data_IF_789754030220
#
_entry.id   IF_789754030220
#
_cell.length_a   1.000
_cell.length_b   1.000
_cell.length_c   1.000
_cell.angle_alpha   90.00
_cell.angle_beta   90.00
_cell.angle_gamma   90.00
#
_symmetry.space_group_name_H-M   'P 1'
#
loop_
_entity.id
_entity.type
_entity.pdbx_description
1 polymer ?
#
# COMPACT_ATOMS: atom_id res chain seq x y z
N UNK A 1 0.83 -50.41 17.80
CA UNK A 1 0.86 -49.54 16.87
C UNK A 1 -0.82 -48.57 16.92
N UNK A 2 -2.45 -49.21 17.04
CA UNK A 2 -3.40 -48.05 17.34
C UNK A 2 -3.28 -47.08 18.63
N UNK A 3 -2.55 -47.15 19.20
CA UNK A 3 -2.28 -46.30 20.66
C UNK A 3 -1.70 -45.02 20.05
N UNK A 4 -0.26 -45.29 18.77
CA UNK A 4 0.26 -44.33 18.39
C UNK A 4 -0.38 -43.63 17.54
N UNK A 5 -0.87 -44.29 16.65
CA UNK A 5 -2.03 -43.45 15.63
C UNK A 5 -2.94 -42.68 16.53
N UNK A 6 -4.05 -42.73 17.53
CA UNK A 6 -4.58 -41.67 17.88
C UNK A 6 -4.05 -40.37 18.43
N UNK A 7 -2.51 -40.69 19.11
CA UNK A 7 -1.61 -39.72 19.50
C UNK A 7 -1.70 -38.51 18.39
N UNK A 8 -0.89 -39.18 17.52
CA UNK A 8 -0.55 -38.62 16.42
C UNK A 8 -2.36 -37.74 16.02
N UNK A 9 -3.21 -38.20 15.96
CA UNK A 9 -4.67 -37.93 15.50
C UNK A 9 -4.47 -36.62 16.29
N UNK A 10 -4.53 -36.54 17.66
CA UNK A 10 -4.62 -35.47 18.63
C UNK A 10 -3.71 -34.55 18.39
N UNK A 11 -2.26 -34.99 18.05
CA UNK A 11 -1.34 -33.73 18.05
C UNK A 11 -1.83 -32.83 16.52
N UNK A 12 -1.80 -33.87 15.87
CA UNK A 12 -2.49 -33.03 14.47
C UNK A 12 -3.35 -32.02 13.98
N UNK A 13 -4.70 -32.56 14.77
CA UNK A 13 -5.61 -31.99 15.32
C UNK A 13 -5.71 -31.41 16.03
N UNK A 14 -4.69 -30.86 17.19
CA UNK A 14 -4.39 -29.51 18.08
C UNK A 14 -2.97 -28.52 17.36
N UNK A 15 -2.04 -29.14 16.52
CA UNK A 15 -1.57 -27.83 15.67
C UNK A 15 -2.54 -27.40 14.70
N UNK A 16 -3.72 -28.00 13.82
CA UNK A 16 -4.73 -27.59 13.30
C UNK A 16 -5.20 -26.44 14.02
N UNK A 17 -5.97 -26.65 15.04
CA UNK A 17 -6.70 -25.58 15.96
C UNK A 17 -5.95 -24.57 16.07
N UNK A 18 -4.89 -25.18 16.32
CA UNK A 18 -3.91 -23.38 17.00
C UNK A 18 -3.28 -22.48 16.00
N UNK A 19 -3.17 -23.28 14.51
CA UNK A 19 -2.69 -22.40 13.31
C UNK A 19 -4.10 -21.71 12.96
N UNK A 20 -5.04 -22.53 12.89
CA UNK A 20 -6.69 -21.65 12.97
C UNK A 20 -6.78 -20.58 14.18
N UNK A 21 -6.50 -20.67 14.80
CA UNK A 21 -7.09 -19.81 16.22
C UNK A 21 -5.34 -18.29 15.70
N UNK A 22 -4.04 -18.82 15.71
CA UNK A 22 -3.47 -18.21 15.19
C UNK A 22 -3.80 -17.50 13.84
N UNK A 23 -4.03 -18.05 12.99
CA UNK A 23 -4.85 -17.55 11.49
C UNK A 23 -5.83 -16.21 12.16
N UNK A 24 -6.77 -16.65 12.76
CA UNK A 24 -8.15 -15.92 13.30
C UNK A 24 -7.62 -14.79 14.23
N UNK A 25 -6.54 -14.76 14.75
CA UNK A 25 -6.10 -14.07 15.84
C UNK A 25 -5.21 -12.69 14.77
N UNK A 26 -4.30 -13.04 13.80
CA UNK A 26 -3.78 -12.35 12.56
C UNK A 26 -4.46 -11.71 11.38
N UNK A 27 -5.69 -12.23 11.33
CA UNK A 27 -6.64 -12.08 10.37
C UNK A 27 -6.60 -10.67 10.15
N UNK A 28 -7.03 -9.60 9.07
CA UNK A 28 -7.16 -8.56 9.17
C UNK A 28 -8.66 -7.78 9.40
N UNK A 29 -9.01 -7.15 9.48
CA UNK A 29 -10.40 -6.46 10.38
C UNK A 29 -11.27 -6.51 8.73
N UNK A 30 -11.15 -7.21 8.16
CA UNK A 30 -11.95 -7.39 6.59
C UNK A 30 -13.40 -7.82 7.12
N UNK A 31 -14.16 -6.80 6.81
CA UNK A 31 -16.35 -6.74 6.90
C UNK A 31 -16.50 -7.48 5.44
N UNK A 32 -17.21 -8.10 5.74
CA UNK A 32 -18.34 -8.47 4.38
C UNK A 32 -19.08 -7.64 4.08
N UNK A 33 -18.84 -6.95 3.10
CA UNK A 33 -20.34 -6.00 2.47
C UNK A 33 -21.36 -6.61 1.94
N UNK A 34 -22.50 -6.94 1.74
CA UNK A 34 -23.55 -7.71 1.32
C UNK A 34 -23.98 -7.26 -0.62
N UNK A 35 -23.67 -6.41 -0.90
CA UNK A 35 -23.53 -6.21 -2.22
C UNK A 35 -22.36 -5.71 -2.75
N UNK A 36 -22.35 -5.66 -3.89
CA UNK A 36 -20.90 -5.14 -4.72
C UNK A 36 -21.56 -3.57 -4.25
N UNK A 37 -19.91 -2.68 -3.87
CA UNK A 37 -19.60 -1.71 -3.66
C UNK A 37 -18.50 -0.94 -4.92
N UNK A 38 -19.06 0.24 -5.43
CA UNK A 38 -17.25 0.49 -6.40
C UNK A 38 -16.77 1.05 -5.28
N UNK A 39 -15.54 0.90 -6.13
CA UNK A 39 -13.87 1.49 -5.75
C UNK A 39 -12.94 1.76 -6.65
N UNK A 40 -11.92 2.77 -6.62
CA UNK A 40 -11.38 3.46 -7.79
C UNK A 40 -10.19 2.81 -8.31
N UNK A 41 -9.39 2.31 -7.32
CA UNK A 41 -8.72 1.14 -8.22
C UNK A 41 -9.05 -0.01 -8.85
N UNK A 42 -8.58 -0.26 -10.02
CA UNK A 42 -8.85 -1.69 -10.75
C UNK A 42 -6.96 -2.55 -10.55
N UNK A 43 -5.90 -1.74 -9.94
CA UNK A 43 -4.46 -2.39 -9.75
C UNK A 43 -4.88 -2.97 -8.50
N UNK A 44 -3.97 -4.46 -8.46
CA UNK A 44 -4.53 -5.57 -7.61
C UNK A 44 -1.93 -5.52 -7.72
N UNK A 45 -1.15 -5.02 -7.66
CA UNK A 45 0.10 -4.37 -7.72
C UNK A 45 0.54 -5.27 -6.15
N UNK A 46 1.47 -5.60 -6.26
CA UNK A 46 2.21 -6.44 -5.42
C UNK A 46 4.01 -5.65 -4.99
N UNK A 47 4.82 -5.85 -4.22
CA UNK A 47 5.74 -5.50 -3.53
C UNK A 47 6.92 -6.08 -4.19
N UNK A 48 6.97 -7.55 -4.12
CA UNK A 48 7.55 -8.42 -4.25
C UNK A 48 7.38 -8.90 -6.20
N UNK A 49 8.16 -10.25 -6.15
CA UNK A 49 8.18 -10.90 -7.21
C UNK A 49 8.54 -10.12 -8.92
N UNK A 50 8.08 -10.47 -9.63
CA UNK A 50 8.02 -9.64 -11.09
C UNK A 50 7.50 -8.27 -10.71
N UNK A 51 6.98 -7.63 -9.52
CA UNK A 51 6.56 -5.93 -9.91
C UNK A 51 8.01 -5.15 -8.92
N UNK A 52 9.08 -6.09 -8.65
CA UNK A 52 10.17 -5.46 -8.02
C UNK A 52 11.32 -5.99 -8.91
N UNK A 53 11.46 -6.43 -9.74
CA UNK A 53 12.64 -7.26 -10.58
C UNK A 53 13.36 -6.28 -10.84
N UNK A 54 12.98 -4.80 -11.00
CA UNK A 54 13.86 -3.85 -10.96
C UNK A 54 14.52 -2.70 -9.78
N UNK A 55 14.10 -3.38 -8.77
CA UNK A 55 14.36 -3.12 -7.46
C UNK A 55 15.68 -3.68 -7.62
N UNK A 56 16.88 -2.74 -7.00
CA UNK A 56 18.52 -3.18 -6.88
C UNK A 56 18.69 -4.05 -5.42
N UNK A 57 18.90 -4.96 -5.17
CA UNK A 57 19.49 -5.62 -3.51
C UNK A 57 18.53 -6.15 -3.10
N UNK A 58 17.24 -5.77 -2.73
CA UNK A 58 16.15 -6.68 -1.91
C UNK A 58 14.68 -7.29 -2.84
N UNK A 59 14.75 -6.75 -3.95
CA UNK A 59 13.71 -7.58 -4.78
C UNK A 59 12.39 -6.97 -3.83
N UNK A 60 12.33 -6.04 -3.03
CA UNK A 60 10.96 -5.43 -2.14
C UNK A 60 10.94 -3.75 -2.76
N UNK A 61 10.05 -3.35 -3.31
CA UNK A 61 9.55 -1.87 -4.09
C UNK A 61 9.35 -1.06 -2.65
N UNK A 62 8.67 -1.92 -1.46
CA UNK A 62 8.45 -0.96 -0.25
C UNK A 62 7.13 -0.80 -0.43
N UNK A 63 6.21 -0.65 0.52
CA UNK A 63 4.56 -0.39 0.47
C UNK A 63 4.50 1.07 -0.28
N UNK A 64 5.19 1.89 0.77
CA UNK A 64 4.67 3.42 0.18
C UNK A 64 4.83 3.74 -1.27
N UNK A 65 6.12 3.13 -2.15
CA UNK A 65 6.57 2.94 -3.41
C UNK A 65 5.24 2.17 -4.31
N UNK A 66 4.60 1.14 -3.84
CA UNK A 66 3.65 0.46 -4.17
C UNK A 66 2.41 1.17 -3.91
N UNK A 67 1.85 1.85 -2.68
CA UNK A 67 0.99 2.27 -2.94
C UNK A 67 0.77 3.81 -3.98
N UNK A 68 2.03 4.52 -3.72
CA UNK A 68 2.00 5.89 -4.54
C UNK A 68 2.10 5.62 -5.87
N UNK A 69 2.14 4.52 -6.23
CA UNK A 69 2.47 4.25 -7.90
C UNK A 69 1.01 3.64 -8.21
N UNK A 70 -0.02 2.89 -7.22
CA UNK A 70 -1.10 2.87 -7.61
C UNK A 70 -2.33 3.73 -8.13
N UNK A 71 -1.59 4.96 -6.92
CA UNK A 71 -2.69 6.34 -6.89
C UNK A 71 -2.39 7.14 -8.26
N UNK A 72 -0.89 7.17 -8.73
CA UNK A 72 -0.09 8.07 -9.49
C UNK A 72 -0.55 7.35 -11.26
N UNK A 73 -0.90 6.00 -11.35
CA UNK A 73 -1.27 5.44 -12.19
C UNK A 73 -2.55 5.63 -12.28
N UNK A 74 -3.50 5.44 -11.61
CA UNK A 74 -5.16 5.63 -11.81
C UNK A 74 -5.02 6.94 -12.21
N UNK A 75 -4.28 8.01 -11.70
CA UNK A 75 -4.38 9.41 -12.80
C UNK A 75 -3.61 9.93 -13.64
N UNK A 76 -2.63 8.63 -14.30
CA UNK A 76 -2.10 8.85 -15.54
C UNK A 76 -0.83 9.52 -15.44
N UNK A 77 -0.18 9.47 -14.49
CA UNK A 77 0.99 10.29 -14.04
C UNK A 77 2.06 9.74 -14.34
N UNK A 78 3.08 10.24 -15.14
CA UNK A 78 4.63 10.06 -14.92
C UNK A 78 5.44 10.60 -13.92
N UNK A 79 6.61 10.14 -13.48
CA UNK A 79 7.51 10.80 -12.74
C UNK A 79 8.48 11.00 -13.71
N UNK A 80 8.99 12.53 -13.36
CA UNK A 80 9.84 12.93 -14.19
C UNK A 80 11.11 13.96 -13.56
N UNK A 81 12.07 14.17 -14.40
CA UNK A 81 13.21 14.56 -13.44
C UNK A 81 14.16 13.77 -13.14
N UNK A 82 15.04 14.31 -12.04
CA UNK A 82 15.88 13.53 -11.87
C UNK A 82 16.38 13.75 -10.50
N UNK A 83 16.42 12.13 -9.99
CA UNK A 83 16.58 12.01 -8.63
C UNK A 83 18.41 11.53 -7.90
N UNK A 84 18.88 11.55 -7.34
CA UNK A 84 20.24 11.26 -6.81
C UNK A 84 20.49 11.09 -5.38
N UNK A 85 20.75 9.74 -4.62
CA UNK A 85 21.17 10.16 -3.28
C UNK A 85 22.11 8.92 -3.08
N UNK A 86 22.56 8.58 -2.12
CA UNK A 86 23.32 7.51 -1.17
C UNK A 86 21.88 6.79 -0.43
N UNK A 87 22.15 5.30 -0.75
CA UNK A 87 21.68 4.42 0.47
C UNK A 87 22.55 4.84 1.76
N UNK A 88 22.20 4.13 2.71
CA UNK A 88 22.82 4.04 4.47
C UNK A 88 24.26 3.44 4.19
N UNK A 89 23.90 2.26 3.32
CA UNK A 89 25.18 1.22 2.72
C UNK A 89 26.34 1.85 2.15
N UNK A 90 26.01 3.36 1.32
CA UNK A 90 26.83 4.16 0.56
C UNK A 90 26.68 3.66 -0.99
N UNK A 91 25.54 2.84 -1.65
CA UNK A 91 25.20 2.43 -2.95
C UNK A 91 24.70 3.90 -3.26
N UNK A 92 25.03 4.15 -4.86
CA UNK A 92 24.75 5.34 -5.13
C UNK A 92 23.67 5.15 -6.12
N UNK A 93 22.32 5.90 -5.94
CA UNK A 93 21.13 5.24 -6.92
C UNK A 93 20.94 6.79 -7.54
N UNK A 94 21.18 7.04 -8.64
CA UNK A 94 20.79 7.40 -9.92
C UNK A 94 19.72 7.51 -10.94
N UNK A 95 18.51 8.01 -10.61
CA UNK A 95 17.48 7.87 -12.13
C UNK A 95 17.12 8.61 -12.52
N UNK A 96 17.19 9.11 -13.69
CA UNK A 96 16.39 9.83 -14.46
C UNK A 96 15.22 9.68 -15.22
N UNK A 97 14.31 10.01 -14.47
CA UNK A 97 12.67 9.86 -14.63
C UNK A 97 12.39 10.05 -16.02
N UNK A 98 12.99 10.84 -16.65
CA UNK A 98 12.66 11.36 -18.26
C UNK A 98 13.16 10.26 -18.93
N UNK A 99 13.80 9.13 -18.76
CA UNK A 99 14.65 8.39 -19.85
C UNK A 99 14.05 7.09 -20.28
N UNK A 100 12.34 6.73 -19.81
CA UNK A 100 11.34 5.84 -19.71
C UNK A 100 10.24 5.64 -20.06
N UNK A 101 9.42 5.97 -21.23
CA UNK A 101 8.48 6.68 -22.24
C UNK A 101 7.82 5.21 -21.28
N UNK A 102 6.52 5.39 -20.33
CA UNK A 102 5.59 4.95 -19.89
C UNK A 102 4.78 5.13 -20.56
N UNK A 103 4.23 3.52 -20.94
CA UNK A 103 3.02 3.07 -21.78
C UNK A 103 1.57 2.83 -20.93
N UNK A 104 0.84 3.75 -20.60
CA UNK A 104 -0.24 3.60 -19.87
C UNK A 104 -1.00 2.14 -20.18
N UNK A 105 -0.95 2.41 -21.44
CA UNK A 105 -2.27 1.18 -22.04
C UNK A 105 -1.58 -0.23 -22.00
N UNK A 106 -0.28 -0.16 -21.49
CA UNK A 106 0.29 -1.37 -21.29
C UNK A 106 0.08 -2.00 -19.73
N UNK A 107 0.19 -1.01 -18.60
CA UNK A 107 0.07 -1.57 -17.72
C UNK A 107 -1.05 -1.70 -17.12
N UNK A 108 -1.00 -3.76 -16.51
CA UNK A 108 -2.09 -4.76 -16.21
C UNK A 108 -2.16 -4.17 -14.76
N UNK A 109 -3.91 -4.40 -14.49
CA UNK A 109 -4.18 -4.23 -13.24
C UNK A 109 -3.55 -5.26 -12.34
N UNK A 110 -3.04 -6.42 -12.78
CA UNK A 110 -2.42 -7.75 -12.29
C UNK A 110 -1.07 -8.28 -13.30
N UNK A 111 -0.26 -8.55 -12.64
CA UNK A 111 1.26 -9.05 -13.38
C UNK A 111 0.44 -10.61 -13.19
N UNK A 112 0.48 -11.46 -13.75
CA UNK A 112 0.18 -12.70 -13.97
C UNK A 112 1.22 -14.08 -15.13
N UNK A 113 1.21 -15.29 -15.44
CA UNK A 113 2.30 -15.86 -16.13
C UNK A 113 1.75 -15.52 -17.67
N UNK A 114 0.89 -14.96 -17.65
CA UNK A 114 0.04 -15.11 -19.24
C UNK A 114 0.21 -13.09 -19.75
N UNK A 115 0.43 -12.37 -18.63
CA UNK A 115 1.70 -11.06 -18.51
C UNK A 115 2.93 -11.04 -19.81
N UNK A 116 2.42 -10.17 -20.65
CA UNK A 116 3.65 -9.67 -22.02
C UNK A 116 4.78 -9.76 -20.78
N UNK A 117 6.03 -9.70 -21.33
CA UNK A 117 7.39 -9.09 -20.88
C UNK A 117 7.30 -7.41 -21.18
N UNK A 118 6.41 -7.15 -21.93
CA UNK A 118 7.06 -5.85 -22.10
C UNK A 118 5.85 -4.71 -20.72
N UNK A 119 4.41 -5.17 -20.58
CA UNK A 119 3.56 -5.16 -19.24
C UNK A 119 4.01 -4.99 -18.36
N UNK A 120 4.89 -6.34 -18.14
CA UNK A 120 5.55 -6.75 -16.81
C UNK A 120 6.72 -5.54 -17.19
N UNK A 121 7.58 -5.09 -17.35
CA UNK A 121 8.19 -4.32 -17.62
C UNK A 121 8.16 -2.95 -17.08
N UNK A 122 6.62 -2.52 -18.00
CA UNK A 122 6.23 -1.37 -17.80
C UNK A 122 5.75 -1.23 -16.27
N UNK A 123 5.21 -2.16 -15.88
CA UNK A 123 4.58 -2.11 -13.97
C UNK A 123 5.59 -1.85 -13.43
N UNK A 124 6.74 -2.85 -13.20
CA UNK A 124 8.08 -3.01 -12.21
C UNK A 124 8.80 -1.88 -12.28
N UNK A 125 8.90 -1.34 -13.72
CA UNK A 125 10.23 0.15 -14.24
C UNK A 125 9.32 1.19 -13.46
N UNK A 126 8.27 1.13 -13.26
CA UNK A 126 7.28 2.39 -12.34
C UNK A 126 7.32 2.67 -11.41
N UNK A 127 7.08 1.31 -10.87
CA UNK A 127 7.30 0.85 -9.41
C UNK A 127 8.65 1.51 -9.05
N UNK A 128 9.52 0.61 -9.57
CA UNK A 128 10.97 1.13 -9.26
C UNK A 128 11.14 2.76 -9.09
N UNK A 129 10.97 2.99 -10.62
CA UNK A 129 11.24 5.07 -10.50
C UNK A 129 10.43 5.80 -9.25
N UNK A 130 9.30 4.97 -9.02
CA UNK A 130 8.31 6.01 -7.98
C UNK A 130 9.03 5.78 -6.47
N UNK A 131 9.43 4.40 -6.14
CA UNK A 131 10.01 4.14 -5.02
C UNK A 131 11.53 4.45 -4.77
N UNK A 132 12.20 4.70 -5.73
CA UNK A 132 13.76 5.68 -5.93
C UNK A 132 13.00 7.02 -5.38
N UNK A 133 12.46 7.67 -5.84
CA UNK A 133 11.81 8.74 -6.22
C UNK A 133 11.35 9.42 -4.67
N UNK A 134 11.02 8.24 -3.47
CA UNK A 134 10.73 8.54 -2.22
C UNK A 134 11.73 8.25 -1.55
N UNK A 135 13.03 8.38 -1.84
CA UNK A 135 14.66 8.32 -1.46
C UNK A 135 14.82 6.55 -0.59
N UNK A 136 14.01 5.39 -1.34
CA UNK A 136 13.98 4.66 -0.27
C UNK A 136 15.19 3.77 -0.19
N UNK A 137 15.78 3.44 0.68
CA UNK A 137 16.59 2.67 1.47
C UNK A 137 17.40 1.37 1.09
N UNK A 138 17.36 1.29 -0.48
CA UNK A 138 17.62 -0.15 -0.53
C UNK A 138 19.05 -1.24 -0.43
N UNK A 139 18.79 -2.64 0.28
CA UNK A 139 19.57 -2.82 1.13
C UNK A 139 19.77 -2.79 2.31
N UNK A 140 18.39 -2.15 2.68
CA UNK A 140 18.17 -2.05 3.76
C UNK A 140 16.85 -1.39 4.27
N UNK A 141 16.27 -0.78 5.53
CA UNK A 141 14.87 -0.86 6.03
C UNK A 141 14.74 0.93 5.69
N UNK A 142 13.36 1.43 5.77
CA UNK A 142 12.80 2.27 5.51
C UNK A 142 13.32 3.64 4.30
N UNK A 143 13.93 4.53 4.49
CA UNK A 143 13.94 5.58 3.69
C UNK A 143 15.04 6.42 4.41
N UNK A 144 16.02 6.99 3.49
CA UNK A 144 17.07 7.97 3.43
C UNK A 144 16.87 9.25 4.24
N UNK A 145 15.69 9.67 3.43
CA UNK A 145 15.26 10.92 4.49
C UNK A 145 13.80 11.08 4.54
N UNK A 146 12.78 11.79 5.03
CA UNK A 146 11.89 11.73 5.19
C UNK A 146 11.24 12.98 4.98
N UNK A 147 11.92 14.22 5.67
CA UNK A 147 10.98 15.58 5.42
C UNK A 147 10.78 16.26 4.66
N UNK A 148 11.38 15.53 3.26
CA UNK A 148 11.59 16.14 1.65
C UNK A 148 10.54 15.20 1.04
N UNK A 149 10.22 14.33 1.63
CA UNK A 149 9.67 13.17 0.90
C UNK A 149 8.30 13.73 0.14
N UNK A 150 7.58 14.73 0.75
CA UNK A 150 6.41 15.16 -0.17
C UNK A 150 6.87 16.54 -1.14
N UNK A 151 7.50 17.02 -0.79
CA UNK A 151 7.56 18.28 -1.82
C UNK A 151 8.89 17.49 -2.73
N UNK A 152 9.23 16.29 -2.81
CA UNK A 152 9.83 15.52 -4.18
C UNK A 152 8.48 14.49 -4.58
N UNK A 153 7.34 14.23 -4.01
CA UNK A 153 6.24 13.44 -4.63
C UNK A 153 5.69 14.97 -5.49
N UNK A 154 5.67 16.15 -4.85
CA UNK A 154 4.89 16.42 -5.63
C UNK A 154 5.80 17.31 -7.04
N UNK A 155 6.95 17.48 -6.51
CA UNK A 155 8.08 18.45 -7.39
C UNK A 155 8.05 17.01 -9.11
N UNK A 156 8.14 15.73 -8.71
CA UNK A 156 8.54 14.67 -10.20
C UNK A 156 7.22 14.16 -9.80
N UNK A 157 5.81 14.00 -9.47
CA UNK A 157 5.34 12.78 -9.92
C UNK A 157 3.47 14.12 -10.02
N UNK A 158 3.77 15.37 -10.15
CA UNK A 158 2.53 16.57 -10.25
C UNK A 158 1.53 16.03 -9.91
N UNK A 159 1.64 16.02 -8.24
CA UNK A 159 0.37 16.23 -7.29
C UNK A 159 0.93 17.55 -6.61
N UNK A 160 -0.39 18.09 -5.75
CA UNK A 160 -0.32 18.55 -4.72
C UNK A 160 -0.88 18.07 -3.65
N UNK A 161 0.00 17.58 -2.72
CA UNK A 161 -0.12 16.47 -1.50
C UNK A 161 -0.29 17.26 0.05
N UNK A 162 -1.78 16.87 0.28
CA UNK A 162 -1.73 16.98 1.88
C UNK A 162 -1.39 15.90 2.92
N UNK A 163 -0.71 15.71 3.70
CA UNK A 163 -0.23 14.82 5.03
C UNK A 163 -0.74 15.23 6.11
N UNK A 164 -1.43 14.19 6.65
CA UNK A 164 -2.22 14.62 8.00
C UNK A 164 -2.06 13.24 8.71
N UNK A 165 -1.22 13.39 10.10
CA UNK A 165 -0.31 12.80 10.89
C UNK A 165 -1.50 13.18 12.00
N UNK A 166 -1.84 11.78 12.99
CA UNK A 166 -2.42 11.46 13.98
C UNK A 166 -1.77 10.37 14.78
N UNK A 167 -1.64 10.70 16.09
CA UNK A 167 -1.99 9.64 17.08
C UNK A 167 -2.96 8.67 17.04
N UNK A 168 -3.04 7.79 18.13
CA UNK A 168 -4.05 7.07 18.41
C UNK A 168 -5.27 7.85 18.96
N UNK A 169 -4.96 8.39 19.82
CA UNK A 169 -5.72 9.22 20.36
C UNK A 169 -6.44 10.50 18.88
N UNK A 170 -5.92 11.22 18.88
CA UNK A 170 -6.01 12.12 17.91
C UNK A 170 -7.08 11.40 16.88
N UNK A 171 -6.64 10.28 16.18
CA UNK A 171 -7.02 9.77 15.20
C UNK A 171 -8.74 9.28 15.66
N UNK A 172 -8.89 8.57 16.96
CA UNK A 172 -10.01 8.19 17.39
C UNK A 172 -11.12 9.13 18.09
N UNK A 173 -10.11 10.76 18.28
CA UNK A 173 -11.44 11.29 18.34
C UNK A 173 -11.71 12.50 17.25
N UNK A 174 -10.81 12.69 15.95
CA UNK A 174 -11.34 12.75 14.44
C UNK A 174 -11.96 12.47 13.55
N UNK A 175 -12.64 11.60 14.48
CA UNK A 175 -13.84 11.10 13.28
C UNK A 175 -14.11 11.10 12.80
N UNK A 176 -15.37 12.26 12.50
CA UNK A 176 -16.26 13.28 12.09
C UNK A 176 -15.19 13.75 10.67
N UNK A 177 -14.27 14.35 11.09
CA UNK A 177 -13.09 15.12 9.59
C UNK A 177 -12.65 14.07 9.02
N UNK A 178 -11.93 13.04 9.67
CA UNK A 178 -11.36 11.93 8.88
C UNK A 178 -12.45 11.64 7.77
N UNK A 179 -13.71 11.23 8.65
CA UNK A 179 -14.57 10.60 7.25
C UNK A 179 -15.17 11.52 6.53
N UNK A 180 -15.29 13.06 6.71
CA UNK A 180 -15.33 14.05 5.43
C UNK A 180 -14.22 14.27 4.57
N UNK A 181 -12.60 13.82 5.42
CA UNK A 181 -11.60 14.02 4.41
C UNK A 181 -11.98 12.95 3.57
N UNK A 182 -11.93 11.59 3.56
CA UNK A 182 -12.06 10.86 3.01
C UNK A 182 -13.01 10.88 2.00
N UNK A 183 -14.37 10.98 2.51
CA UNK A 183 -15.59 11.31 0.91
C UNK A 183 -15.29 12.59 0.32
N UNK A 184 -14.65 13.22 0.78
CA UNK A 184 -14.37 14.14 0.08
C UNK A 184 -13.59 13.97 -1.39
N UNK A 185 -12.36 13.25 -0.85
CA UNK A 185 -11.40 13.03 -1.74
C UNK A 185 -12.15 11.85 -2.83
N UNK A 186 -12.56 11.51 -2.04
CA UNK A 186 -12.96 9.58 -3.22
C UNK A 186 -14.13 10.41 -4.06
N UNK A 187 -14.83 11.50 -3.60
CA UNK A 187 -16.02 12.23 -4.64
C UNK A 187 -15.29 13.14 -5.43
N UNK A 188 -14.43 13.18 -5.21
CA UNK A 188 -13.60 13.59 -6.33
C UNK A 188 -12.85 12.85 -7.07
N UNK A 189 -13.35 11.63 -6.94
CA UNK A 189 -11.97 10.67 -7.83
C UNK A 189 -10.45 10.59 -7.25
N UNK A 190 -10.07 11.27 -6.25
CA UNK A 190 -8.82 11.11 -5.92
C UNK A 190 -8.65 10.31 -4.63
N UNK A 191 -7.93 8.78 -4.73
CA UNK A 191 -7.57 7.87 -4.06
C UNK A 191 -6.77 8.19 -3.07
N UNK A 192 -6.54 8.05 -1.56
CA UNK A 192 -5.95 8.39 -0.68
C UNK A 192 -4.43 7.36 -0.39
N UNK A 193 -3.57 7.50 0.08
CA UNK A 193 -2.65 6.75 0.92
C UNK A 193 -2.94 7.02 2.43
N UNK A 194 -3.00 5.19 2.41
CA UNK A 194 -2.89 5.34 4.24
C UNK A 194 -1.77 4.66 4.89
N UNK A 195 -1.47 4.86 5.94
CA UNK A 195 -0.50 4.40 6.77
C UNK A 195 -1.27 4.30 8.21
N UNK A 196 -0.12 2.95 8.62
CA UNK A 196 -0.29 2.72 9.80
C UNK A 196 0.23 2.15 10.49
N UNK A 197 1.15 1.75 11.93
CA UNK A 197 1.93 1.52 12.34
C UNK A 197 1.23 1.15 14.14
N UNK A 198 2.57 -0.09 14.59
CA UNK A 198 2.64 -0.12 15.48
C UNK A 198 3.34 0.75 17.01
N UNK A 199 4.11 1.57 16.04
CA UNK A 199 5.35 2.14 16.60
C UNK A 199 6.35 1.43 17.11
N UNK A 200 6.16 0.19 16.74
CA UNK A 200 7.86 -0.45 16.48
C UNK A 200 8.62 -1.30 15.45
N UNK A 201 7.68 -2.56 15.23
CA UNK A 201 8.45 -2.86 14.38
C UNK A 201 7.70 -3.46 12.99
N UNK A 202 6.61 -2.51 13.04
CA UNK A 202 5.48 -2.97 11.97
C UNK A 202 4.64 -1.51 11.45
N UNK A 203 5.04 -1.33 10.44
CA UNK A 203 3.84 -0.36 9.32
C UNK A 203 3.30 -0.91 8.40
N UNK A 204 2.70 -0.19 7.74
CA UNK A 204 2.23 -0.74 6.73
C UNK A 204 1.53 0.55 5.79
N UNK A 205 1.99 0.77 4.69
CA UNK A 205 0.82 1.78 3.56
C UNK A 205 0.08 1.24 2.20
N UNK A 206 -1.23 1.46 2.41
CA UNK A 206 -2.10 1.24 2.09
C UNK A 206 -3.22 2.33 0.86
N UNK A 207 -3.36 1.79 -0.05
CA UNK A 207 -4.74 2.74 -1.05
C UNK A 207 -5.86 2.50 -0.14
N UNK A 208 -6.76 4.13 -0.19
CA UNK A 208 -8.17 4.16 0.54
C UNK A 208 -8.31 4.49 -1.37
N UNK A 209 -9.19 3.52 -1.09
CA UNK A 209 -9.81 4.05 -2.72
C UNK A 209 -11.30 3.56 -2.99
N UNK A 210 -11.95 3.55 -1.84
CA UNK A 210 -13.46 3.12 -1.92
C UNK A 210 -14.19 3.73 -0.14
N UNK A 211 -15.20 4.29 0.03
CA UNK A 211 -15.96 4.54 0.94
C UNK A 211 -17.47 3.63 0.89
N UNK A 212 -18.02 3.32 2.24
CA UNK A 212 -19.28 3.17 2.10
C UNK A 212 -19.76 2.81 3.08
N UNK A 213 -21.45 3.05 3.79
CA UNK A 213 -21.37 2.60 5.09
C UNK A 213 -22.33 1.53 5.15
N UNK A 214 -22.37 0.87 6.02
CA UNK A 214 -23.21 -0.67 5.97
C UNK A 214 -23.53 -0.96 7.98
N UNK A 215 -25.00 -0.55 8.02
CA UNK A 215 -25.37 -0.82 9.36
C UNK A 215 -24.63 0.01 10.37
N UNK A 216 -24.83 1.15 9.99
CA UNK A 216 -24.04 2.53 10.66
C UNK A 216 -22.64 2.34 11.20
N UNK A 217 -21.74 1.76 10.60
CA UNK A 217 -19.67 1.46 10.16
C UNK A 217 -19.61 2.45 8.74
N UNK A 218 -19.07 3.23 9.01
CA UNK A 218 -18.34 3.92 7.92
C UNK A 218 -17.48 2.85 8.03
N UNK A 219 -16.66 2.33 6.38
CA UNK A 219 -16.09 1.75 6.28
C UNK A 219 -15.71 2.39 4.96
N UNK A 220 -14.06 1.55 4.78
CA UNK A 220 -12.87 1.76 3.72
C UNK A 220 -12.60 1.03 2.90
N UNK A 221 -12.33 0.94 1.37
CA UNK A 221 -12.07 0.09 0.98
C UNK A 221 -10.24 0.14 1.07
N UNK A 222 -9.77 -1.01 0.47
CA UNK A 222 -8.35 -1.03 1.24
C UNK A 222 -7.91 -1.27 0.31
N UNK A 223 -6.64 -0.98 -0.47
CA UNK A 223 -5.81 -2.25 -1.85
C UNK A 223 -4.61 -2.24 -0.64
N UNK A 224 -4.49 -3.42 -0.50
CA UNK A 224 -3.31 -3.36 0.71
C UNK A 224 -1.75 -3.39 -0.64
N UNK A 225 -1.69 -3.39 -1.89
CA UNK A 225 -0.37 -3.50 -2.31
C UNK A 225 0.09 -5.18 -2.34
N UNK A 226 -0.70 -6.11 -2.22
CA UNK A 226 -0.48 -7.60 -1.79
C UNK A 226 -0.64 -8.50 -2.75
N UNK A 227 -0.70 -7.69 -3.91
CA UNK A 227 -1.56 -8.75 -4.89
C UNK A 227 -2.82 -8.80 -5.43
N UNK A 228 -3.27 -8.08 -4.50
CA UNK A 228 -4.92 -8.24 -4.23
C UNK A 228 -5.22 -9.32 -3.05
N UNK A 229 -4.09 -9.96 -2.54
CA UNK A 229 -4.29 -10.23 -0.87
C UNK A 229 -4.69 -9.46 0.08
N UNK A 230 -5.92 -9.30 1.22
CA UNK A 230 -6.24 -8.66 1.94
C UNK A 230 -7.02 -7.13 1.47
N UNK A 231 -7.10 -7.30 0.28
CA UNK A 231 -8.17 -6.31 -0.53
C UNK A 231 -9.23 -6.51 0.02
N UNK A 232 -10.04 -5.31 0.73
CA UNK A 232 -11.30 -5.72 1.13
C UNK A 232 -11.99 -4.23 1.87
N UNK A 233 -13.36 -4.16 2.49
CA UNK A 233 -13.78 -3.06 3.23
C UNK A 233 -13.26 -3.32 4.82
N UNK A 234 -12.79 -2.50 5.19
CA UNK A 234 -12.14 -2.55 6.56
C UNK A 234 -12.99 -1.02 7.26
N UNK A 235 -12.85 -1.07 8.21
CA UNK A 235 -13.04 -0.08 9.84
C UNK A 235 -11.30 -0.10 9.82
N UNK A 236 -11.51 1.60 9.44
CA UNK A 236 -10.38 2.35 9.85
C UNK A 236 -10.16 2.75 10.75
N UNK A 237 -10.71 3.21 11.52
CA UNK A 237 -10.77 3.31 13.30
C UNK A 237 -10.65 2.05 14.49
N UNK A 238 -10.49 1.27 13.64
CA UNK A 238 -9.85 0.16 14.59
C UNK A 238 -8.81 -0.61 14.02
N UNK A 239 -7.61 -1.71 14.39
CA UNK A 239 -6.80 -2.33 14.29
C UNK A 239 -6.88 -2.72 13.44
N UNK A 240 -6.01 -2.70 12.18
CA UNK A 240 -6.30 -3.16 10.69
C UNK A 240 -5.99 -4.50 10.65
N UNK A 241 -4.75 -4.78 11.48
CA UNK A 241 -4.22 -6.54 11.72
C UNK A 241 -4.36 -6.64 13.18
N UNK A 242 -5.30 -7.83 12.88
CA UNK A 242 -5.83 -8.16 14.52
C UNK A 242 -4.85 -7.91 16.16
N UNK A 243 -3.79 -8.66 15.85
CA UNK A 243 -2.16 -9.12 16.75
C UNK A 243 -1.83 -7.69 17.18
N UNK A 244 -1.57 -7.15 15.69
CA UNK A 244 -0.38 -6.17 15.81
C UNK A 244 -1.52 -4.70 16.58
N UNK A 245 -0.72 -4.30 17.08
CA UNK A 245 -1.28 -3.04 17.86
C UNK A 245 -0.76 -1.97 16.91
N UNK A 246 -1.75 -1.95 15.88
CA UNK A 246 -1.48 -0.95 14.77
C UNK A 246 -1.63 0.10 14.64
N UNK A 247 -2.41 1.01 15.89
CA UNK A 247 -3.00 1.76 16.21
C UNK A 247 -2.22 2.89 16.31
N UNK A 248 -0.96 3.03 16.88
CA UNK A 248 -0.08 3.86 17.40
C UNK A 248 -0.10 5.15 16.37
N UNK A 249 0.50 5.16 14.84
CA UNK A 249 0.24 6.49 14.18
C UNK A 249 -0.58 5.80 13.24
N UNK A 250 -1.09 6.78 12.49
CA UNK A 250 -1.93 6.77 11.60
C UNK A 250 -1.91 8.20 10.78
N UNK A 251 -1.43 8.07 9.26
CA UNK A 251 -1.01 9.00 8.02
C UNK A 251 -2.38 8.85 7.44
N UNK A 252 -2.75 10.08 7.19
CA UNK A 252 -3.54 10.01 5.46
C UNK A 252 -2.99 11.10 4.66
N UNK A 253 -2.63 10.52 3.38
CA UNK A 253 -1.79 11.58 2.40
C UNK A 253 -2.99 11.43 1.41
N UNK A 254 -3.42 12.85 1.09
CA UNK A 254 -4.30 13.06 -0.13
C UNK A 254 -3.38 13.49 -1.59
N UNK A 255 -3.72 13.37 -2.50
CA UNK A 255 -3.20 13.28 -3.79
C UNK A 255 -3.76 14.18 -5.00
N UNK A 256 -3.43 15.66 -5.03
CA UNK A 256 -4.14 16.19 -6.01
C UNK A 256 -3.83 16.40 -7.19
N UNK A 257 -4.13 15.93 -8.49
CA UNK A 257 -3.49 16.03 -9.26
C UNK A 257 -3.54 17.79 -9.90
N UNK A 258 -1.89 18.33 -10.37
CA UNK A 258 -2.47 19.75 -10.82
C UNK A 258 -2.26 19.56 -11.86
N UNK A 259 -2.75 19.12 -13.04
CA UNK A 259 -3.25 19.41 -14.25
C UNK A 259 -5.04 18.29 -13.74
N UNK A 260 -6.01 19.84 -14.09
CA UNK A 260 -7.35 19.00 -13.85
C UNK A 260 -7.16 18.63 -15.58
N UNK A 261 -7.85 17.02 -15.76
CA UNK A 261 -8.38 16.21 -16.34
C UNK A 261 -9.63 16.79 -16.95
#
# INVERSE_FOLDING_TARGET
MKKYIYIIVIIVGFLIILEMIARYLTSPNIIEVPESRSYLLNTSWNQIEEYSKYVEYDQDAGCWGVAIAQIAHYHKLNPRGNISYLTSNGDSIRVNLNDFDFQHHKFVSSINENTSNESKYQVAKYIYYIASLIYTNYGSSGYIETETMMDRIEKHLGFSVNFYEYSKEDFLSAKTEIKRLITEEIDNKRPLMFYFDNGDDFGHAVVIDGYTNVDNLFLVHLNQGLGGKHNGWYNPFKKIYGLRNDLTNRFLISFKPTFDN
#
